data_IF_883637014858
#
_entry.id   IF_883637014858
#
_cell.length_a   1.000
_cell.length_b   1.000
_cell.length_c   1.000
_cell.angle_alpha   90.00
_cell.angle_beta   90.00
_cell.angle_gamma   90.00
#
_symmetry.space_group_name_H-M   'P 1'
#
loop_
_entity.id
_entity.type
_entity.pdbx_description
1 polymer ?
#
# COMPACT_ATOMS: atom_id res chain seq x y z
N UNK A 1 15.08 2.43 -15.94
CA UNK A 1 14.13 3.77 -16.15
C UNK A 1 13.78 4.60 -15.20
N UNK A 2 14.44 6.04 -15.81
CA UNK A 2 13.77 7.28 -15.05
C UNK A 2 12.30 7.07 -14.67
N UNK A 3 12.58 7.05 -13.16
CA UNK A 3 10.79 7.00 -12.99
C UNK A 3 10.58 8.66 -12.81
N UNK A 4 9.33 8.66 -14.38
CA UNK A 4 9.17 9.44 -14.32
C UNK A 4 7.75 10.65 -13.49
N UNK A 5 7.54 10.81 -12.44
CA UNK A 5 6.03 11.50 -11.81
C UNK A 5 5.56 12.60 -12.76
N UNK A 6 4.79 12.32 -13.34
CA UNK A 6 4.20 12.85 -14.48
C UNK A 6 2.46 13.22 -13.33
N UNK A 7 2.54 14.36 -13.41
CA UNK A 7 1.15 14.90 -13.36
C UNK A 7 -0.26 14.83 -13.92
N UNK A 8 -1.37 14.37 -13.81
CA UNK A 8 -2.71 14.59 -14.52
C UNK A 8 -3.48 15.49 -13.62
N UNK A 9 -4.33 16.48 -14.71
CA UNK A 9 -4.96 17.17 -13.95
C UNK A 9 -6.49 16.87 -14.59
N UNK A 10 -7.38 17.10 -13.58
CA UNK A 10 -9.02 16.50 -13.65
C UNK A 10 -9.69 17.72 -13.40
N UNK A 11 -10.82 17.55 -13.97
CA UNK A 11 -11.77 18.80 -13.41
C UNK A 11 -12.93 17.43 -13.53
N UNK A 12 -14.24 17.96 -11.68
CA UNK A 12 -15.07 17.12 -11.41
C UNK A 12 -15.98 18.38 -11.72
N UNK A 13 -16.77 18.13 -12.59
CA UNK A 13 -17.76 18.78 -12.76
C UNK A 13 -19.40 17.96 -11.58
N UNK A 14 -19.30 18.79 -10.34
CA UNK A 14 -20.71 18.56 -10.11
C UNK A 14 -21.90 18.77 -10.44
N UNK A 15 -22.43 17.56 -10.43
CA UNK A 15 -24.01 17.89 -10.80
C UNK A 15 -25.27 18.32 -11.56
N UNK A 16 -24.39 19.52 -12.06
CA UNK A 16 -25.38 20.36 -13.28
C UNK A 16 -25.03 19.93 -14.96
N UNK A 17 -23.79 19.31 -15.38
CA UNK A 17 -23.78 19.25 -16.17
C UNK A 17 -23.04 17.50 -17.01
N UNK A 18 -23.87 16.72 -17.28
CA UNK A 18 -23.24 15.67 -17.75
C UNK A 18 -22.53 14.59 -17.81
N UNK A 19 -21.54 14.66 -17.27
CA UNK A 19 -20.71 13.22 -16.76
C UNK A 19 -20.57 12.95 -15.20
N UNK A 20 -22.16 12.14 -15.20
CA UNK A 20 -22.39 11.36 -14.64
C UNK A 20 -20.70 10.56 -14.15
N UNK A 21 -20.23 10.99 -13.13
CA UNK A 21 -19.33 10.30 -12.43
C UNK A 21 -19.99 9.35 -11.73
N UNK A 22 -19.62 8.20 -12.34
CA UNK A 22 -20.11 6.78 -11.63
C UNK A 22 -18.91 6.33 -10.89
N UNK A 23 -19.59 6.87 -9.20
CA UNK A 23 -18.25 6.50 -8.22
C UNK A 23 -18.65 5.15 -7.91
N UNK A 24 -17.39 4.36 -8.92
CA UNK A 24 -17.25 2.85 -8.59
C UNK A 24 -16.73 2.67 -7.31
N UNK A 25 -17.11 1.84 -6.46
CA UNK A 25 -16.90 1.34 -5.32
C UNK A 25 -15.63 0.35 -5.16
N UNK A 26 -14.43 0.75 -5.00
CA UNK A 26 -13.30 0.11 -4.98
C UNK A 26 -13.38 -0.70 -3.85
N UNK A 27 -13.29 -1.94 -3.74
CA UNK A 27 -12.59 -3.20 -3.01
C UNK A 27 -13.28 -2.55 -1.45
N UNK A 28 -13.40 -2.37 -0.97
CA UNK A 28 -13.21 -1.83 0.63
C UNK A 28 -14.46 -1.23 1.02
N UNK A 29 -15.97 -1.24 0.99
CA UNK A 29 -17.02 -0.65 1.46
C UNK A 29 -16.99 0.35 0.97
N UNK A 30 -17.86 0.93 0.82
CA UNK A 30 -18.77 2.33 0.98
C UNK A 30 -17.55 3.45 0.47
N UNK A 31 -16.75 3.31 -0.18
CA UNK A 31 -15.39 4.25 -0.45
C UNK A 31 -15.69 4.25 -2.38
N UNK A 32 -16.32 5.46 -2.88
CA UNK A 32 -16.51 5.78 -4.01
C UNK A 32 -15.81 6.74 -4.59
N UNK A 33 -14.81 6.61 -5.57
CA UNK A 33 -13.99 7.20 -6.21
C UNK A 33 -14.37 7.68 -7.40
N UNK A 34 -14.27 8.98 -7.94
CA UNK A 34 -14.46 9.42 -9.40
C UNK A 34 -13.62 8.81 -10.42
N UNK A 35 -14.57 8.02 -11.88
CA UNK A 35 -14.01 7.90 -12.54
C UNK A 35 -14.20 8.94 -13.80
N UNK A 36 -12.65 9.02 -14.18
CA UNK A 36 -12.71 10.08 -15.77
C UNK A 36 -12.36 9.01 -17.00
N UNK A 37 -12.50 10.27 -18.03
CA UNK A 37 -12.00 9.26 -18.99
C UNK A 37 -11.20 8.66 -18.99
N UNK A 38 -11.38 6.60 -20.27
CA UNK A 38 -10.12 6.72 -19.94
C UNK A 38 -10.03 5.63 -18.74
N UNK A 39 -10.96 5.31 -18.09
CA UNK A 39 -11.29 4.40 -16.97
C UNK A 39 -10.35 4.63 -15.88
N UNK A 40 -9.93 5.60 -15.70
CA UNK A 40 -9.09 6.44 -14.84
C UNK A 40 -9.50 6.46 -13.41
N UNK A 41 -9.62 5.96 -12.28
CA UNK A 41 -9.74 6.17 -11.12
C UNK A 41 -9.00 7.48 -10.73
N UNK A 42 -9.73 8.55 -9.60
CA UNK A 42 -9.07 9.20 -9.00
C UNK A 42 -9.22 9.23 -8.06
N UNK A 43 -7.71 8.78 -6.88
CA UNK A 43 -7.94 8.32 -5.39
C UNK A 43 -6.83 9.71 -5.18
N UNK A 44 -7.93 10.13 -3.87
CA UNK A 44 -7.91 11.65 -3.60
C UNK A 44 -6.78 11.07 -1.91
N UNK A 45 -5.89 11.90 -1.40
CA UNK A 45 -4.99 11.50 -0.49
C UNK A 45 -5.99 11.92 1.09
N UNK A 46 -6.50 10.87 1.31
CA UNK A 46 -7.49 10.53 2.24
C UNK A 46 -7.50 11.56 3.39
N UNK A 47 -8.80 12.68 3.25
CA UNK A 47 -9.12 12.98 4.61
C UNK A 47 -9.55 12.53 5.65
N UNK A 48 -9.45 11.20 5.39
CA UNK A 48 -9.96 10.81 7.07
C UNK A 48 -8.79 10.29 7.71
N UNK A 49 -7.33 10.29 7.38
CA UNK A 49 -6.35 9.83 7.86
C UNK A 49 -5.59 11.14 7.99
N UNK A 50 -5.63 11.51 9.56
CA UNK A 50 -4.80 12.39 9.95
C UNK A 50 -2.98 12.24 10.07
N UNK A 51 -2.64 11.29 9.09
CA UNK A 51 -1.61 10.96 8.67
C UNK A 51 -1.12 11.14 6.86
N UNK A 52 -2.50 11.57 6.38
CA UNK A 52 -2.31 11.32 4.97
C UNK A 52 -1.00 12.66 4.76
N UNK A 53 -0.21 12.43 3.66
CA UNK A 53 1.25 13.40 3.26
C UNK A 53 0.92 13.02 1.97
N UNK A 54 1.54 14.30 1.04
CA UNK A 54 1.75 14.00 -0.50
C UNK A 54 2.77 12.53 -0.61
N UNK A 55 3.47 11.77 0.28
CA UNK A 55 4.34 11.02 -0.02
C UNK A 55 3.61 10.00 -0.11
N UNK A 56 2.62 9.54 0.12
CA UNK A 56 1.72 8.43 0.07
C UNK A 56 1.57 8.28 -1.19
N UNK A 57 1.28 9.46 -2.26
CA UNK A 57 1.06 9.18 -3.30
C UNK A 57 1.92 8.92 -4.01
N UNK A 58 3.06 9.80 -3.46
CA UNK A 58 4.84 9.33 -4.18
C UNK A 58 4.80 7.62 -4.12
N UNK A 59 4.73 7.14 -2.67
CA UNK A 59 4.67 5.74 -3.00
C UNK A 59 4.10 5.34 -3.83
N UNK A 60 2.43 5.64 -3.93
CA UNK A 60 2.08 4.85 -4.72
C UNK A 60 2.71 4.56 -6.13
N UNK A 61 3.05 5.84 -6.61
CA UNK A 61 3.39 5.58 -7.73
C UNK A 61 4.72 4.81 -7.74
N UNK A 62 5.55 5.11 -6.92
CA UNK A 62 7.32 4.12 -6.61
C UNK A 62 7.13 2.89 -7.04
N UNK A 63 6.17 2.32 -6.00
CA UNK A 63 5.46 0.97 -6.47
C UNK A 63 4.98 0.27 -7.35
N UNK A 64 3.39 1.12 -7.15
CA UNK A 64 3.21 0.85 -8.62
C UNK A 64 4.07 0.34 -10.06
N UNK A 65 5.21 1.43 -10.17
CA UNK A 65 6.07 1.44 -11.14
C UNK A 65 7.07 0.08 -11.22
N UNK A 66 7.48 -0.23 -9.91
CA UNK A 66 8.02 -1.07 -9.93
C UNK A 66 7.83 -2.58 -9.68
N UNK A 67 6.89 -2.62 -9.00
CA UNK A 67 5.85 -3.77 -9.14
C UNK A 67 5.91 -4.59 -10.70
N UNK A 68 5.33 -3.21 -11.78
CA UNK A 68 5.23 -3.51 -12.79
C UNK A 68 6.39 -3.60 -13.56
N UNK A 69 7.57 -2.87 -13.73
CA UNK A 69 8.64 -3.77 -14.18
C UNK A 69 9.59 -4.73 -13.82
N UNK A 70 9.21 -4.93 -12.38
CA UNK A 70 10.27 -6.12 -11.86
C UNK A 70 9.89 -7.49 -11.52
N UNK A 71 8.69 -7.21 -11.14
CA UNK A 71 7.83 -8.21 -10.75
C UNK A 71 6.86 -8.85 -11.32
N UNK A 72 5.84 -8.06 -11.84
CA UNK A 72 4.24 -8.78 -12.30
C UNK A 72 3.35 -7.97 -12.74
N UNK A 73 2.92 -7.60 -13.73
CA UNK A 73 1.92 -6.67 -14.40
C UNK A 73 0.80 -6.55 -12.76
N UNK A 74 1.06 -4.48 -13.26
CA UNK A 74 0.54 -3.89 -12.24
C UNK A 74 -0.45 -2.41 -13.00
N UNK A 75 -1.71 -1.82 -12.48
CA UNK A 75 -1.98 -0.81 -12.64
C UNK A 75 -0.91 0.24 -12.40
N UNK A 76 -0.43 0.66 -13.10
CA UNK A 76 0.45 1.72 -13.08
C UNK A 76 -0.45 2.99 -12.77
N UNK A 77 0.33 4.10 -11.02
CA UNK A 77 -0.12 5.31 -10.47
C UNK A 77 0.30 6.06 -11.55
N UNK A 78 -0.29 7.55 -11.26
CA UNK A 78 0.41 8.81 -11.21
C UNK A 78 -0.42 10.24 -10.38
N UNK A 79 0.46 10.80 -9.99
CA UNK A 79 0.04 12.02 -9.91
C UNK A 79 -1.00 12.43 -10.35
N UNK A 80 -2.02 13.20 -9.48
CA UNK A 80 -2.83 13.47 -10.32
C UNK A 80 -3.56 15.03 -9.13
N UNK A 81 -4.11 16.09 -9.72
CA UNK A 81 -4.93 17.15 -9.35
C UNK A 81 -5.93 16.91 -9.52
N UNK A 82 -6.92 17.14 -8.78
CA UNK A 82 -8.09 16.83 -9.39
C UNK A 82 -9.06 18.61 -8.80
N UNK A 83 -10.26 19.13 -9.54
CA UNK A 83 -10.36 20.41 -9.49
C UNK A 83 -12.06 20.34 -9.25
N UNK A 84 -12.22 21.09 -8.10
CA UNK A 84 -13.90 20.71 -7.88
C UNK A 84 -14.29 19.49 -6.92
N UNK A 85 -13.38 18.25 -6.56
CA UNK A 85 -13.95 16.94 -6.43
C UNK A 85 -14.77 17.25 -4.87
N UNK A 86 -14.59 18.25 -4.05
CA UNK A 86 -15.46 18.35 -2.94
C UNK A 86 -16.55 19.32 -3.15
N UNK A 87 -17.72 18.84 -3.90
CA UNK A 87 -18.98 19.60 -3.78
C UNK A 87 -18.93 21.02 -3.26
N UNK A 88 -18.43 21.55 -2.20
CA UNK A 88 -18.35 22.70 -1.49
C UNK A 88 -18.29 23.99 -2.05
N UNK A 89 -17.12 23.50 -2.66
CA UNK A 89 -16.06 24.72 -3.43
C UNK A 89 -15.61 24.37 -5.11
N UNK A 90 -15.87 25.02 -6.11
CA UNK A 90 -15.41 24.83 -7.23
C UNK A 90 -14.10 25.32 -7.77
N UNK A 91 -13.36 25.71 -6.25
CA UNK A 91 -12.16 26.36 -6.39
C UNK A 91 -11.24 25.36 -5.66
N UNK A 92 -11.80 24.51 -5.33
CA UNK A 92 -10.78 23.50 -4.27
C UNK A 92 -9.92 22.37 -4.92
N UNK A 93 -8.90 22.33 -4.91
CA UNK A 93 -7.47 21.53 -5.35
C UNK A 93 -7.61 19.89 -4.51
N UNK A 94 -7.90 19.10 -5.14
CA UNK A 94 -7.63 17.49 -4.71
C UNK A 94 -6.48 17.01 -5.18
N UNK A 95 -5.18 16.70 -4.44
CA UNK A 95 -4.65 16.24 -4.86
C UNK A 95 -4.15 14.68 -4.46
N UNK A 96 -3.89 13.59 -4.90
CA UNK A 96 -3.77 12.31 -4.90
C UNK A 96 -3.17 11.43 -6.08
N UNK A 97 -4.20 10.54 -6.56
CA UNK A 97 -3.01 9.58 -7.45
C UNK A 97 -4.37 9.11 -8.30
N UNK A 98 -3.77 9.40 -9.52
CA UNK A 98 -4.84 8.80 -10.72
C UNK A 98 -4.35 7.21 -11.23
N UNK A 99 -5.32 5.91 -11.66
CA UNK A 99 -4.72 4.92 -11.87
C UNK A 99 -5.78 4.21 -12.71
N UNK A 100 -5.53 3.81 -14.14
CA UNK A 100 -6.59 2.39 -14.55
C UNK A 100 -7.22 1.53 -13.63
N UNK A 101 -8.73 1.57 -14.05
CA UNK A 101 -9.18 0.47 -13.58
C UNK A 101 -8.53 -0.68 -13.63
N UNK A 102 -8.74 -1.66 -12.80
CA UNK A 102 -7.53 -3.00 -12.95
C UNK A 102 -8.74 -4.13 -13.35
N UNK A 103 -10.08 -3.75 -13.70
CA UNK A 103 -11.14 -4.83 -14.66
C UNK A 103 -11.78 -3.82 -15.57
N UNK A 104 -12.50 -4.43 -16.66
CA UNK A 104 -13.11 -4.14 -17.56
C UNK A 104 -14.56 -4.22 -17.55
N UNK A 105 -15.14 -3.44 -18.89
CA UNK A 105 -16.15 -3.64 -18.47
C UNK A 105 -17.06 -4.86 -18.42
N UNK A 106 -17.70 -5.21 -17.52
CA UNK A 106 -18.15 -5.89 -17.46
C UNK A 106 -17.79 -7.18 -16.55
N UNK A 107 -16.83 -6.59 -16.07
CA UNK A 107 -15.75 -7.94 -14.95
C UNK A 107 -15.91 -6.38 -13.49
N UNK A 108 -15.65 -7.49 -12.05
CA UNK A 108 -15.69 -6.42 -11.10
C UNK A 108 -14.57 -7.01 -10.31
N UNK A 109 -14.74 -7.15 -9.39
CA UNK A 109 -13.93 -7.45 -8.15
C UNK A 109 -14.64 -8.20 -7.28
N UNK A 110 -13.85 -9.04 -6.33
CA UNK A 110 -14.45 -9.93 -5.67
C UNK A 110 -13.21 -9.82 -4.22
N UNK A 111 -13.49 -8.74 -3.24
CA UNK A 111 -12.34 -9.24 -1.88
C UNK A 111 -12.06 -10.73 -1.53
N UNK A 112 -11.14 -11.31 -1.03
CA UNK A 112 -10.62 -12.32 0.14
C UNK A 112 -11.89 -11.96 1.14
N UNK A 113 -11.73 -11.28 1.51
CA UNK A 113 -12.83 -11.20 2.94
C UNK A 113 -14.06 -11.40 2.11
N UNK A 114 -14.60 -10.54 1.54
CA UNK A 114 -16.04 -10.62 0.91
C UNK A 114 -15.91 -12.18 0.31
N UNK A 115 -15.21 -12.73 -0.60
CA UNK A 115 -15.46 -14.00 -1.07
C UNK A 115 -15.65 -14.91 0.12
N UNK A 116 -14.31 -15.43 1.17
CA UNK A 116 -14.72 -16.17 2.08
C UNK A 116 -16.04 -16.25 2.78
N UNK A 117 -16.16 -14.82 3.10
CA UNK A 117 -17.81 -14.59 3.91
C UNK A 117 -19.11 -15.25 2.73
N UNK A 118 -19.01 -15.25 1.83
CA UNK A 118 -19.75 -15.57 0.76
C UNK A 118 -19.60 -17.12 0.13
N UNK A 119 -18.47 -17.70 0.55
CA UNK A 119 -18.12 -18.76 0.38
C UNK A 119 -17.44 -19.72 1.53
N UNK A 120 -17.71 -19.59 2.46
CA UNK A 120 -16.63 -20.07 3.77
C UNK A 120 -16.23 -21.41 3.65
N UNK A 121 -14.97 -21.34 4.35
CA UNK A 121 -14.28 -22.57 4.20
C UNK A 121 -13.76 -22.64 6.09
N UNK A 122 -13.15 -23.73 6.19
CA UNK A 122 -13.29 -24.32 7.47
C UNK A 122 -11.81 -23.88 8.17
N UNK A 123 -11.08 -23.94 6.95
CA UNK A 123 -9.17 -23.85 7.19
C UNK A 123 -8.78 -22.16 7.28
N UNK A 124 -10.44 -21.21 6.87
CA UNK A 124 -9.80 -19.96 6.89
C UNK A 124 -10.69 -19.10 7.76
N UNK A 125 -10.32 -18.76 9.05
CA UNK A 125 -10.78 -17.75 10.52
C UNK A 125 -11.13 -16.22 9.83
N UNK A 126 -12.27 -15.99 9.38
CA UNK A 126 -12.67 -14.87 8.74
C UNK A 126 -12.70 -13.86 10.13
N UNK A 127 -13.51 -14.18 11.21
CA UNK A 127 -13.49 -13.38 12.52
C UNK A 127 -12.08 -13.22 12.96
N UNK A 128 -11.25 -13.81 12.90
CA UNK A 128 -9.74 -13.10 13.28
C UNK A 128 -9.07 -12.39 12.50
N UNK A 129 -9.37 -11.96 10.94
CA UNK A 129 -8.82 -11.25 10.33
C UNK A 129 -9.48 -9.54 10.09
N UNK A 130 -10.57 -9.32 10.82
CA UNK A 130 -11.41 -8.21 10.63
C UNK A 130 -10.49 -7.30 11.88
N UNK A 131 -9.28 -7.37 12.45
CA UNK A 131 -8.73 -6.71 13.49
C UNK A 131 -7.90 -5.67 12.83
N UNK A 132 -8.21 -4.24 12.52
CA UNK A 132 -7.00 -3.25 11.85
C UNK A 132 -6.04 -2.88 12.62
N UNK A 133 -5.42 -3.52 13.88
CA UNK A 133 -4.93 -3.42 14.55
C UNK A 133 -3.24 -4.60 13.97
N UNK A 134 -3.10 -5.26 13.59
CA UNK A 134 -2.37 -6.18 12.73
C UNK A 134 -1.63 -5.19 11.93
N UNK A 135 0.05 -5.47 12.25
CA UNK A 135 0.60 -5.13 10.78
C UNK A 135 0.96 -5.79 9.84
N UNK A 136 0.89 -7.03 9.53
CA UNK A 136 1.25 -7.98 8.62
C UNK A 136 0.39 -9.05 9.18
N UNK A 137 0.03 -9.68 8.15
CA UNK A 137 -0.97 -11.16 7.41
C UNK A 137 -0.66 -11.60 7.48
N UNK A 138 -1.44 -13.03 8.20
CA UNK A 138 -1.31 -14.54 8.04
C UNK A 138 -1.88 -15.03 7.15
N UNK A 139 -1.42 -15.70 6.04
CA UNK A 139 -1.62 -15.94 4.46
C UNK A 139 -1.77 -17.55 4.64
N UNK A 140 -1.53 -18.47 5.55
CA UNK A 140 -1.26 -19.53 5.49
C UNK A 140 -2.62 -20.16 5.24
N UNK A 141 -3.28 -19.98 6.22
CA UNK A 141 -4.49 -20.57 5.93
C UNK A 141 -5.68 -20.33 4.92
N UNK A 142 -4.97 -19.09 3.95
CA UNK A 142 -5.70 -18.76 2.55
C UNK A 142 -4.76 -19.56 1.37
N UNK A 143 -3.73 -20.22 1.77
CA UNK A 143 -3.30 -20.76 0.61
C UNK A 143 -3.66 -22.35 1.11
N UNK A 144 -3.54 -22.48 2.10
CA UNK A 144 -5.05 -23.75 2.37
C UNK A 144 -5.80 -24.20 1.66
N UNK A 145 -6.86 -22.73 1.71
CA UNK A 145 -7.95 -23.25 1.58
C UNK A 145 -8.41 -24.34 -0.05
N UNK A 146 -9.32 -24.71 -0.05
CA UNK A 146 -9.89 -25.57 -1.02
C UNK A 146 -9.85 -24.65 -1.99
N UNK A 147 -10.70 -23.48 -2.12
CA UNK A 147 -10.61 -23.14 -3.47
C UNK A 147 -9.46 -22.80 -4.09
N UNK A 148 -8.08 -22.22 -3.15
CA UNK A 148 -6.98 -22.04 -3.91
C UNK A 148 -5.76 -23.15 -3.69
N UNK A 149 -5.90 -24.29 -3.07
CA UNK A 149 -5.69 -25.69 -3.47
C UNK A 149 -6.38 -26.43 -4.80
N UNK A 150 -7.46 -25.99 -5.34
CA UNK A 150 -7.72 -25.73 -6.84
C UNK A 150 -7.40 -25.34 -8.18
N UNK A 151 -6.98 -24.37 -7.61
CA UNK A 151 -6.26 -22.98 -8.24
C UNK A 151 -4.89 -22.71 -8.19
N UNK A 152 -3.97 -23.72 -8.50
CA UNK A 152 -2.34 -23.31 -8.37
C UNK A 152 -1.87 -22.11 -9.09
N UNK A 153 -2.41 -21.83 -10.26
CA UNK A 153 -2.40 -20.46 -10.74
C UNK A 153 -2.40 -19.30 -9.93
N UNK A 154 -3.71 -19.33 -9.64
CA UNK A 154 -4.50 -18.01 -8.91
C UNK A 154 -3.35 -18.14 -7.37
N UNK A 155 -2.82 -19.27 -6.51
CA UNK A 155 -1.98 -19.35 -5.46
C UNK A 155 -0.66 -19.04 -5.52
N UNK A 156 -0.12 -19.29 -7.03
CA UNK A 156 1.70 -18.70 -7.49
C UNK A 156 1.20 -17.45 -7.36
N UNK A 157 0.15 -16.77 -8.03
CA UNK A 157 0.23 -15.02 -8.29
C UNK A 157 0.13 -14.85 -6.67
N UNK A 158 -0.77 -14.93 -5.88
CA UNK A 158 -0.77 -14.73 -4.52
C UNK A 158 0.63 -15.14 -4.02
N UNK A 159 1.22 -16.13 -4.00
CA UNK A 159 2.36 -16.38 -3.03
C UNK A 159 3.17 -14.96 -3.68
N UNK A 160 3.31 -14.83 -5.12
CA UNK A 160 4.12 -13.52 -5.55
C UNK A 160 3.80 -12.15 -5.15
N UNK A 161 2.96 -12.21 -4.62
CA UNK A 161 1.97 -10.89 -4.25
C UNK A 161 2.29 -11.04 -2.86
N UNK A 162 2.12 -11.67 -1.66
CA UNK A 162 2.65 -11.62 -0.51
C UNK A 162 4.32 -11.42 -0.72
N UNK A 163 5.04 -12.22 -1.23
CA UNK A 163 6.31 -11.87 -1.57
C UNK A 163 6.75 -10.41 -1.43
N UNK A 164 5.95 -9.78 -2.58
CA UNK A 164 5.61 -8.30 -3.35
C UNK A 164 6.06 -7.09 -1.85
N UNK A 165 4.86 -7.69 -0.87
CA UNK A 165 4.39 -6.91 0.08
C UNK A 165 4.75 -7.05 1.32
N UNK A 166 5.75 -7.97 1.52
CA UNK A 166 6.82 -8.25 2.49
C UNK A 166 8.01 -7.08 2.23
N UNK A 167 8.37 -7.13 0.78
CA UNK A 167 9.40 -6.37 0.05
C UNK A 167 9.19 -4.95 0.34
N UNK A 168 7.70 -4.38 0.17
CA UNK A 168 7.40 -3.06 0.31
C UNK A 168 7.13 -2.74 1.62
N UNK A 169 7.03 -3.83 2.63
CA UNK A 169 6.82 -3.07 3.88
C UNK A 169 5.74 -2.53 3.95
N UNK A 170 4.54 -3.62 3.65
CA UNK A 170 3.35 -3.06 3.22
C UNK A 170 2.47 -2.92 4.83
N UNK A 171 2.06 -2.40 5.24
CA UNK A 171 1.23 -2.14 6.43
C UNK A 171 -0.10 -3.01 6.45
N UNK A 172 -0.33 -2.19 5.40
CA UNK A 172 -2.10 -2.58 4.45
C UNK A 172 -2.18 -3.72 3.76
N UNK A 173 -1.74 -4.82 3.42
CA UNK A 173 -2.14 -5.77 2.43
C UNK A 173 -2.65 -6.44 3.21
N UNK A 174 -3.89 -6.29 4.01
CA UNK A 174 -5.33 -7.00 4.18
C UNK A 174 -5.48 -7.81 3.59
N UNK A 175 -6.88 -8.61 3.59
CA UNK A 175 -7.73 -9.23 3.03
C UNK A 175 -9.01 -8.60 1.88
N UNK A 176 -9.10 -7.45 2.25
CA UNK A 176 -9.86 -6.41 1.30
C UNK A 176 -9.09 -5.76 0.50
N UNK A 177 -7.42 -5.59 0.21
CA UNK A 177 -6.59 -5.17 -0.62
C UNK A 177 -6.33 -6.44 -1.56
N UNK A 178 -6.53 -7.52 -1.60
CA UNK A 178 -6.36 -8.97 -2.43
C UNK A 178 -7.49 -9.54 -2.79
N UNK A 179 -7.72 -9.35 -3.75
CA UNK A 179 -9.25 -9.64 -4.88
C UNK A 179 -9.42 -10.28 -5.89
N UNK A 180 -9.91 -11.04 -6.21
CA UNK A 180 -10.48 -11.78 -6.91
C UNK A 180 -10.76 -11.30 -8.56
N UNK A 181 -10.59 -11.34 -9.55
CA UNK A 181 -11.53 -10.64 -10.71
C UNK A 181 -12.43 -11.37 -11.30
N UNK A 182 -13.57 -11.20 -11.39
CA UNK A 182 -14.85 -12.13 -11.64
C UNK A 182 -15.27 -11.43 -12.92
N UNK A 183 -16.11 -12.33 -13.67
CA UNK A 183 -16.85 -12.02 -14.82
C UNK A 183 -18.45 -11.21 -14.67
N UNK A 184 -18.96 -11.03 -16.02
CA UNK A 184 -20.14 -10.05 -15.44
C UNK A 184 -21.38 -11.38 -15.02
N UNK A 185 -20.99 -12.64 -14.40
CA UNK A 185 -21.97 -13.24 -13.74
C UNK A 185 -21.24 -13.92 -12.75
N UNK A 186 -20.47 -13.10 -12.77
CA UNK A 186 -19.91 -13.52 -11.00
C UNK A 186 -19.12 -14.76 -11.08
N UNK A 187 -18.45 -15.41 -11.71
CA UNK A 187 -17.43 -16.76 -12.00
C UNK A 187 -16.07 -15.63 -11.99
N UNK A 188 -15.44 -16.50 -10.77
CA UNK A 188 -14.13 -15.89 -10.52
C UNK A 188 -12.79 -16.30 -11.70
N UNK A 189 -12.44 -15.33 -12.45
CA UNK A 189 -11.43 -15.18 -13.73
C UNK A 189 -10.00 -15.50 -13.64
N UNK A 190 -9.66 -14.69 -12.09
CA UNK A 190 -7.77 -14.98 -12.20
C UNK A 190 -8.09 -14.06 -10.87
N UNK A 191 -7.00 -14.09 -9.83
CA UNK A 191 -6.63 -13.28 -8.97
C UNK A 191 -6.23 -11.55 -9.71
N UNK A 192 -7.10 -10.49 -8.75
CA UNK A 192 -6.60 -9.12 -9.28
C UNK A 192 -5.35 -8.87 -9.14
N UNK A 193 -4.88 -7.70 -10.22
CA UNK A 193 -3.37 -7.27 -10.03
C UNK A 193 -3.12 -6.15 -8.44
N UNK A 194 -1.97 -6.38 -8.01
CA UNK A 194 -2.08 -5.56 -6.58
C UNK A 194 -2.27 -4.40 -6.86
N UNK A 195 -3.35 -3.67 -5.90
CA UNK A 195 -3.47 -2.00 -5.54
C UNK A 195 -2.72 -1.95 -4.69
N UNK A 196 -3.45 -0.35 -4.01
CA UNK A 196 -3.56 0.33 -2.90
C UNK A 196 -1.64 -0.08 -2.50
N UNK A 197 -0.58 1.34 -2.92
CA UNK A 197 0.52 0.71 -2.11
C UNK A 197 0.89 1.94 -1.60
N UNK A 198 0.23 2.77 -0.68
CA UNK A 198 0.50 3.86 0.30
C UNK A 198 0.88 3.75 1.58
N UNK A 199 0.86 2.63 2.05
CA UNK A 199 1.42 2.44 3.38
C UNK A 199 2.64 1.30 3.45
N UNK A 200 3.64 2.24 2.67
CA UNK A 200 5.03 1.15 2.65
C UNK A 200 5.62 1.92 3.60
N UNK A 201 6.48 0.95 4.51
CA UNK A 201 7.43 1.46 5.66
C UNK A 201 8.42 2.59 5.28
N UNK A 202 9.05 2.38 4.00
CA UNK A 202 10.12 3.16 3.66
C UNK A 202 9.40 4.75 3.64
N UNK A 203 8.44 4.65 3.49
CA UNK A 203 8.05 6.35 3.36
C UNK A 203 6.83 6.64 4.31
N UNK A 204 6.49 5.99 5.36
CA UNK A 204 5.74 6.16 6.34
C UNK A 204 6.41 6.98 7.71
N UNK A 205 6.27 8.21 7.87
CA UNK A 205 7.03 9.07 9.63
C UNK A 205 8.25 9.32 8.88
N UNK A 206 8.12 10.07 7.35
CA UNK A 206 9.78 10.72 7.01
C UNK A 206 10.07 11.91 8.24
N UNK A 207 8.86 12.28 9.12
CA UNK A 207 9.05 13.43 10.03
C UNK A 207 9.44 12.82 11.13
N UNK A 208 9.10 11.61 11.49
CA UNK A 208 9.28 11.03 12.87
C UNK A 208 10.47 9.91 12.93
N UNK A 209 11.90 9.99 12.93
CA UNK A 209 12.60 9.47 12.73
C UNK A 209 12.81 8.11 13.78
N UNK A 210 12.05 8.35 14.99
CA UNK A 210 12.01 7.60 15.99
C UNK A 210 10.97 6.51 15.56
N UNK A 211 9.99 6.81 14.52
CA UNK A 211 8.82 5.81 14.14
C UNK A 211 9.37 5.01 13.30
N UNK A 212 9.90 5.80 12.25
CA UNK A 212 10.33 5.20 11.48
C UNK A 212 11.35 4.12 11.34
N UNK A 213 12.64 4.51 12.24
CA UNK A 213 13.32 2.90 12.43
C UNK A 213 12.98 1.87 13.55
N UNK A 214 11.67 2.41 14.18
CA UNK A 214 10.80 1.51 14.88
C UNK A 214 10.13 0.10 13.79
N UNK A 215 9.64 1.18 12.65
CA UNK A 215 8.66 0.27 12.17
C UNK A 215 9.78 -0.70 10.65
N UNK A 216 10.95 -0.01 10.73
CA UNK A 216 11.78 -1.10 10.31
C UNK A 216 12.52 -2.07 10.59
N UNK A 217 12.77 -1.96 12.18
CA UNK A 217 13.36 -2.83 13.40
C UNK A 217 12.20 -3.76 13.31
N UNK A 218 10.91 -3.75 13.56
CA UNK A 218 9.72 -4.45 13.31
C UNK A 218 9.66 -5.47 12.02
N UNK A 219 10.09 -4.91 10.93
CA UNK A 219 9.78 -5.16 9.65
C UNK A 219 10.92 -6.10 9.44
N UNK A 220 12.38 -6.00 10.04
CA UNK A 220 13.80 -6.88 10.02
C UNK A 220 13.53 -7.82 10.74
N UNK A 221 12.92 -7.81 12.29
CA UNK A 221 12.43 -8.92 12.93
C UNK A 221 11.81 -9.65 12.27
N UNK A 222 10.48 -9.63 12.11
CA UNK A 222 9.57 -10.37 11.19
C UNK A 222 9.82 -10.88 9.49
N UNK A 223 10.90 -10.41 9.38
CA UNK A 223 11.07 -11.40 8.38
C UNK A 223 12.16 -12.42 8.57
N UNK A 224 12.80 -12.09 9.65
CA UNK A 224 14.18 -12.79 10.14
C UNK A 224 13.73 -13.81 11.08
N UNK A 225 12.06 -14.07 11.76
CA UNK A 225 11.83 -14.79 12.45
C UNK A 225 12.27 -14.93 14.13
N UNK A 226 12.35 -13.45 14.60
CA UNK A 226 12.59 -13.45 16.02
C UNK A 226 11.78 -13.52 16.72
N UNK A 227 11.69 -14.34 17.44
CA UNK A 227 11.59 -14.64 19.03
C UNK A 227 10.98 -13.24 19.74
N UNK A 228 9.41 -13.02 19.77
CA UNK A 228 8.84 -12.10 20.73
C UNK A 228 9.83 -12.18 22.37
N UNK A 229 10.36 -10.95 22.95
CA UNK A 229 11.23 -11.41 23.82
C UNK A 229 9.98 -11.16 25.22
N UNK A 230 9.54 -12.04 26.27
CA UNK A 230 8.45 -11.42 27.23
C UNK A 230 9.19 -10.13 27.62
N UNK A 231 7.61 -9.30 27.52
CA UNK A 231 7.43 -7.64 27.99
C UNK A 231 8.05 -6.94 26.63
N UNK A 232 7.90 -7.43 25.43
CA UNK A 232 8.39 -6.45 24.38
C UNK A 232 6.94 -5.78 24.11
N UNK A 233 6.15 -6.30 24.50
CA UNK A 233 4.55 -5.38 24.03
C UNK A 233 3.84 -4.97 24.95
N UNK A 234 4.70 -4.88 26.38
CA UNK A 234 3.73 -4.88 27.70
C UNK A 234 3.06 -2.85 27.48
N UNK A 235 4.01 -2.57 26.68
CA UNK A 235 3.38 -1.02 26.67
C UNK A 235 2.11 -1.26 25.84
N UNK A 236 1.62 -2.01 25.35
CA UNK A 236 0.39 -1.83 24.96
C UNK A 236 -0.55 -2.14 26.35
N UNK A 237 -1.59 -1.56 26.82
CA UNK A 237 -2.54 -1.27 27.49
C UNK A 237 -3.98 -2.83 27.79
N UNK A 238 -4.06 -2.65 25.87
CA UNK A 238 -5.19 -3.99 25.92
C UNK A 238 -4.36 -5.41 25.48
N UNK A 239 -4.47 -6.21 26.57
CA UNK A 239 -4.17 -7.47 26.26
C UNK A 239 -4.44 -8.31 25.29
N UNK A 240 -5.57 -7.95 24.34
CA UNK A 240 -5.94 -8.25 22.92
C UNK A 240 -5.21 -7.80 21.73
N UNK A 241 -4.66 -6.82 22.29
CA UNK A 241 -3.95 -5.71 21.13
C UNK A 241 -2.13 -6.16 21.11
N UNK A 242 -1.81 -6.10 22.45
CA UNK A 242 -0.89 -7.12 22.46
C UNK A 242 -0.84 -8.53 21.83
N UNK A 243 -1.39 -9.42 22.30
CA UNK A 243 -1.61 -10.39 21.22
C UNK A 243 -1.57 -10.61 19.90
N UNK A 244 -2.46 -9.68 19.42
CA UNK A 244 -2.35 -9.58 18.15
C UNK A 244 -0.75 -8.40 17.43
N UNK A 245 -0.14 -7.90 18.36
CA UNK A 245 1.16 -7.50 18.10
C UNK A 245 2.25 -8.55 18.09
N UNK A 246 1.90 -9.37 19.04
CA UNK A 246 3.01 -10.72 18.63
C UNK A 246 3.11 -11.95 17.62
N UNK A 247 1.41 -11.94 17.54
CA UNK A 247 1.00 -12.83 16.01
C UNK A 247 1.54 -12.10 15.01
N UNK A 248 1.32 -10.96 14.96
CA UNK A 248 1.63 -10.31 13.62
C UNK A 248 3.06 -10.42 13.19
N UNK A 249 3.94 -10.01 14.64
CA UNK A 249 5.42 -10.46 14.41
C UNK A 249 5.93 -11.40 13.84
N UNK A 250 5.41 -12.52 14.02
CA UNK A 250 5.82 -13.98 13.26
C UNK A 250 4.94 -13.99 11.81
N UNK A 251 4.00 -13.39 11.16
CA UNK A 251 3.31 -13.43 10.35
C UNK A 251 4.01 -13.99 9.28
N UNK A 252 4.79 -12.25 9.06
CA UNK A 252 5.74 -12.44 7.88
C UNK A 252 6.84 -13.57 7.79
N UNK A 253 7.81 -14.09 8.83
CA UNK A 253 8.23 -15.46 8.39
C UNK A 253 8.13 -16.81 8.49
N UNK A 254 6.87 -16.87 8.61
CA UNK A 254 5.65 -17.90 8.67
C UNK A 254 5.09 -18.13 7.11
N UNK A 255 4.94 -16.94 6.56
CA UNK A 255 4.47 -17.06 5.37
C UNK A 255 5.56 -17.17 4.34
N UNK A 256 7.13 -16.24 4.40
CA UNK A 256 8.00 -16.48 3.58
C UNK A 256 8.59 -18.31 3.38
N UNK A 257 8.34 -18.97 5.24
CA UNK A 257 8.80 -19.96 5.16
C UNK A 257 7.52 -21.27 4.48
N UNK A 258 6.16 -20.70 4.16
CA UNK A 258 5.64 -21.54 3.70
C UNK A 258 5.43 -21.68 2.42
N UNK A 259 5.54 -20.18 1.65
CA UNK A 259 6.07 -19.93 0.11
C UNK A 259 7.13 -21.01 -0.54
N UNK A 260 8.03 -20.74 0.78
CA UNK A 260 9.39 -21.13 -0.12
C UNK A 260 9.00 -22.81 -0.09
N UNK A 261 8.50 -23.18 0.97
CA UNK A 261 8.00 -24.87 1.02
C UNK A 261 7.05 -24.94 0.03
N UNK A 262 5.92 -24.76 -0.41
CA UNK A 262 5.24 -24.80 -0.79
C UNK A 262 4.91 -24.29 -2.58
N UNK A 263 5.53 -23.10 -3.09
CA UNK A 263 5.59 -22.70 -4.03
C UNK A 263 7.17 -22.04 -4.60
N UNK A 264 8.02 -23.07 -4.85
CA UNK A 264 9.60 -23.13 -4.34
C UNK A 264 9.64 -22.62 -6.10
N UNK A 265 8.98 -22.80 -7.56
CA UNK A 265 9.36 -21.68 -8.34
C UNK A 265 9.32 -20.23 -8.58
N UNK A 266 8.22 -20.38 -7.57
CA UNK A 266 7.42 -18.47 -7.50
C UNK A 266 8.32 -17.87 -6.33
N UNK A 267 9.17 -18.71 -5.55
CA UNK A 267 10.03 -18.12 -4.74
C UNK A 267 11.40 -18.09 -5.19
N UNK A 268 11.69 -18.56 -6.35
CA UNK A 268 13.30 -18.22 -7.27
C UNK A 268 12.55 -17.43 -8.27
N UNK A 269 11.63 -17.54 -8.94
CA UNK A 269 11.05 -15.98 -9.91
C UNK A 269 11.18 -14.68 -9.08
N UNK A 270 11.09 -14.84 -8.16
CA UNK A 270 10.80 -13.64 -6.92
C UNK A 270 12.67 -13.00 -6.36
N UNK A 271 13.34 -14.37 -6.19
CA UNK A 271 14.65 -14.09 -5.93
C UNK A 271 15.56 -13.23 -7.31
N UNK A 272 15.10 -13.95 -8.46
CA UNK A 272 15.86 -13.61 -9.57
C UNK A 272 15.38 -12.57 -9.54
N UNK A 273 14.27 -11.61 -9.56
CA UNK A 273 13.27 -10.54 -9.72
C UNK A 273 14.13 -9.24 -9.05
N UNK A 274 13.62 -9.66 -7.64
CA UNK A 274 14.51 -8.92 -6.54
C UNK A 274 15.55 -8.57 -6.64
N UNK A 275 16.58 -9.73 -6.47
CA UNK A 275 18.28 -9.50 -6.92
C UNK A 275 18.24 -8.26 -8.75
N UNK A 276 17.52 -8.77 -9.64
CA UNK A 276 17.53 -7.20 -10.74
C UNK A 276 17.39 -6.01 -10.05
N UNK A 277 15.90 -6.09 -9.55
CA UNK A 277 15.98 -4.91 -8.95
C UNK A 277 17.14 -3.65 -7.42
N UNK A 278 17.69 -5.10 -7.03
CA UNK A 278 18.64 -4.65 -6.28
C UNK A 278 19.85 -3.86 -7.08
N UNK A 279 20.27 -4.53 -8.03
CA UNK A 279 20.78 -4.14 -9.09
C UNK A 279 20.65 -2.85 -9.37
N UNK A 280 18.80 -2.71 -10.27
CA UNK A 280 19.19 -1.11 -10.34
C UNK A 280 18.89 -0.64 -9.64
N UNK A 281 18.87 -0.09 -8.08
CA UNK A 281 18.67 0.23 -7.21
C UNK A 281 20.03 0.83 -6.68
N UNK A 282 21.22 -0.30 -7.27
CA UNK A 282 22.83 0.11 -6.79
C UNK A 282 23.37 1.08 -8.16
N UNK A 283 23.04 0.58 -9.43
CA UNK A 283 23.98 1.27 -10.55
C UNK A 283 23.18 2.54 -11.00
N UNK A 284 21.54 2.30 -10.72
CA UNK A 284 21.09 3.27 -11.68
C UNK A 284 19.81 4.17 -10.09
N UNK A 285 20.44 4.41 -9.13
CA UNK A 285 19.74 4.79 -7.75
C UNK A 285 19.36 6.22 -8.26
N UNK A 286 19.69 7.31 -8.96
CA UNK A 286 19.17 8.26 -9.18
C UNK A 286 18.03 8.24 -10.31
N UNK A 287 17.76 7.17 -11.18
CA UNK A 287 16.26 7.09 -11.65
C UNK A 287 15.67 6.80 -10.85
N UNK A 288 15.35 6.12 -9.53
CA UNK A 288 14.33 5.97 -8.54
C UNK A 288 14.21 6.88 -7.03
N UNK A 289 14.96 8.42 -7.60
CA UNK A 289 14.83 9.07 -6.38
C UNK A 289 13.36 9.85 -7.32
N UNK A 290 12.56 10.48 -5.68
CA UNK A 290 11.62 11.29 -5.98
C UNK A 290 11.90 12.40 -5.98
N UNK A 291 11.03 12.67 -7.33
CA UNK A 291 11.97 14.67 -7.58
C UNK A 291 10.75 15.47 -7.35
N UNK A 292 10.76 16.92 -7.03
CA UNK A 292 9.48 17.62 -6.31
C UNK A 292 9.01 18.00 -7.96
N UNK A 293 7.55 17.94 -7.48
CA UNK A 293 7.40 18.66 -8.77
C UNK A 293 6.66 20.07 -8.88
N UNK A 294 7.31 21.27 -9.30
CA UNK A 294 6.29 22.23 -9.63
C UNK A 294 4.59 22.52 -9.66
N UNK A 295 4.21 21.55 -9.58
CA UNK A 295 3.05 21.60 -9.90
C UNK A 295 1.93 20.73 -9.03
N UNK A 296 2.68 19.80 -7.96
CA UNK A 296 2.66 19.11 -6.84
C UNK A 296 3.01 19.32 -5.67
N UNK A 297 1.77 19.09 -4.72
CA UNK A 297 2.44 19.96 -3.57
C UNK A 297 4.53 19.22 -3.11
N UNK A 298 4.92 20.04 -2.36
CA UNK A 298 6.04 19.34 -1.61
C UNK A 298 5.41 18.62 -0.49
N UNK A 299 6.78 18.18 -0.32
CA UNK A 299 6.37 17.34 0.80
C UNK A 299 6.24 18.19 2.33
N UNK A 300 7.29 19.26 2.71
CA UNK A 300 7.03 19.51 3.68
C UNK A 300 6.19 20.44 3.68
N UNK A 301 5.72 21.54 2.85
CA UNK A 301 4.75 22.85 3.43
C UNK A 301 3.40 22.02 2.81
N UNK A 302 2.67 21.00 2.07
CA UNK A 302 1.69 20.61 1.91
C UNK A 302 1.00 19.20 2.99
N UNK A 303 2.15 18.16 3.18
CA UNK A 303 1.56 17.55 4.54
C UNK A 303 1.22 18.01 6.06
N UNK A 304 1.57 19.43 6.08
CA UNK A 304 1.03 20.09 7.35
C UNK A 304 -0.51 20.66 7.15
N UNK A 305 -0.50 21.05 5.75
CA UNK A 305 -1.78 22.12 5.29
C UNK A 305 -2.79 21.13 5.08
N UNK A 306 -2.54 19.67 4.42
CA UNK A 306 -3.42 18.51 4.26
C UNK A 306 -3.77 17.84 5.27
N UNK A 307 -3.12 17.73 6.47
CA UNK A 307 -3.28 17.03 7.77
C UNK A 307 -3.95 18.35 8.40
N UNK A 308 -3.82 19.42 8.80
CA UNK A 308 -4.38 20.35 9.17
C UNK A 308 -6.10 20.86 8.66
N UNK A 309 -6.16 20.60 7.13
CA UNK A 309 -7.08 21.32 6.61
C UNK A 309 -8.42 19.36 7.14
N UNK A 310 -7.69 18.31 6.70
CA UNK A 310 -8.25 17.37 7.35
C UNK A 310 -8.75 17.10 8.82
N UNK A 311 -8.13 17.56 9.27
CA UNK A 311 -8.38 17.49 11.06
C UNK A 311 -9.23 18.87 11.50
N UNK A 312 -9.64 19.86 10.74
CA UNK A 312 -9.75 21.43 11.54
C UNK A 312 -10.60 22.19 10.00
N UNK A 313 -10.98 21.01 9.27
CA UNK A 313 -11.79 21.32 8.08
C UNK A 313 -13.17 21.92 8.33
N UNK A 314 -13.53 23.38 7.80
CA UNK A 314 -14.41 24.05 8.26
C UNK A 314 -14.58 24.45 9.42
N UNK A 315 -13.78 24.26 10.56
CA UNK A 315 -14.06 24.63 11.34
C UNK A 315 -13.36 26.30 12.52
N UNK A 316 -11.93 25.79 12.09
CA UNK A 316 -11.02 26.90 12.70
C UNK A 316 -9.58 27.11 11.53
N UNK A 317 -9.41 28.31 10.85
CA UNK A 317 -8.21 28.14 10.07
C UNK A 317 -7.20 28.27 11.16
N UNK A 318 -7.25 28.81 12.09
CA UNK A 318 -6.40 29.50 13.12
C UNK A 318 -5.69 28.19 13.82
N UNK A 319 -6.88 27.18 13.96
CA UNK A 319 -5.95 26.03 14.64
C UNK A 319 -5.56 25.38 13.95
N UNK A 320 -5.68 25.18 12.48
CA UNK A 320 -4.97 24.66 11.11
C UNK A 320 -3.65 25.14 10.79
N UNK A 321 -3.50 26.80 11.10
CA UNK A 321 -2.31 27.37 10.51
C UNK A 321 -1.40 27.11 12.07
N UNK A 322 -1.91 26.94 13.77
CA UNK A 322 -1.10 26.56 14.67
C UNK A 322 -0.77 25.19 14.55
N UNK A 323 -1.47 23.86 14.27
CA UNK A 323 -0.96 22.84 14.11
C UNK A 323 -0.20 22.38 13.08
N UNK A 324 0.01 23.50 11.99
CA UNK A 324 0.69 23.35 10.95
C UNK A 324 2.42 24.00 11.08
N UNK A 325 2.00 25.01 12.18
CA UNK A 325 3.18 25.58 12.60
C UNK A 325 3.82 24.74 14.01
N UNK A 326 2.84 24.18 15.15
CA UNK A 326 3.54 22.55 16.04
C UNK A 326 4.28 22.04 15.27
N UNK A 327 3.68 21.24 13.94
CA UNK A 327 4.12 20.02 13.31
C UNK A 327 5.94 20.64 12.43
N UNK A 328 6.19 21.77 12.11
CA UNK A 328 6.83 22.14 11.35
C UNK A 328 7.77 24.00 11.86
N UNK A 329 7.31 23.83 13.17
CA UNK A 329 7.80 24.93 13.80
C UNK A 329 9.06 24.48 14.35
N UNK A 330 10.02 23.84 14.01
CA UNK A 330 11.28 22.96 14.47
C UNK A 330 11.96 23.01 13.04
N UNK A 331 11.26 23.80 11.90
CA UNK A 331 12.40 23.87 11.12
C UNK A 331 13.23 22.52 10.66
N UNK A 332 12.69 21.01 9.88
CA UNK A 332 13.32 20.80 8.90
C UNK A 332 12.06 20.06 7.84
N UNK A 333 12.15 21.34 7.16
CA UNK A 333 11.92 20.87 5.63
C UNK A 333 13.19 18.96 5.55
N UNK A 334 11.88 18.54 5.01
CA UNK A 334 12.04 17.15 4.36
C UNK A 334 12.53 17.19 3.10
N UNK A 335 13.23 16.96 2.87
CA UNK A 335 13.69 17.04 1.64
C UNK A 335 13.15 15.39 0.55
N UNK A 336 12.49 14.96 -0.61
CA UNK A 336 12.01 14.23 -0.99
C UNK A 336 13.39 12.83 -1.73
N UNK A 337 14.54 13.89 -1.85
CA UNK A 337 15.45 12.98 -2.48
C UNK A 337 16.79 12.31 -1.12
N UNK A 338 16.32 12.75 0.22
CA UNK A 338 16.62 12.14 1.32
C UNK A 338 15.95 11.05 1.26
N UNK A 339 14.61 11.12 1.55
CA UNK A 339 13.57 10.34 1.52
C UNK A 339 13.94 9.32 1.01
N UNK A 340 13.96 9.34 -0.29
CA UNK A 340 14.04 8.72 -1.62
C UNK A 340 15.56 7.74 -1.64
N UNK A 341 16.46 8.43 -0.95
CA UNK A 341 17.63 7.31 -0.84
C UNK A 341 17.33 6.69 0.40
N UNK A 342 16.94 7.16 1.40
CA UNK A 342 16.70 6.14 2.81
C UNK A 342 16.08 4.43 2.36
N UNK A 343 14.51 5.26 1.74
CA UNK A 343 13.87 4.54 1.15
C UNK A 343 14.97 3.02 0.16
N UNK A 344 15.61 3.87 -0.95
CA UNK A 344 16.69 2.89 -1.60
C UNK A 344 17.44 1.84 -0.81
N UNK A 345 17.87 2.61 -0.22
CA UNK A 345 18.85 1.95 0.98
C UNK A 345 18.35 1.02 1.62
N UNK A 346 17.17 1.17 2.29
CA UNK A 346 15.89 0.35 2.98
C UNK A 346 15.73 -1.31 2.38
N UNK A 347 15.45 -0.88 1.12
CA UNK A 347 14.54 -2.11 0.00
C UNK A 347 15.66 -2.69 -0.37
N UNK A 348 16.55 -2.58 -0.32
CA UNK A 348 18.27 -3.25 -0.80
C UNK A 348 18.41 -3.95 0.41
N UNK A 349 18.21 -3.49 1.36
CA UNK A 349 18.42 -4.42 2.71
C UNK A 349 17.62 -5.25 3.13
N UNK A 350 16.52 -5.00 2.91
CA UNK A 350 15.24 -6.29 3.15
C UNK A 350 15.34 -6.85 1.79
N UNK A 351 15.47 -6.97 0.30
CA UNK A 351 16.06 -7.55 -0.29
C UNK A 351 17.00 -9.30 0.10
N UNK A 352 17.80 -7.99 0.63
CA UNK A 352 19.45 -9.13 1.38
C UNK A 352 18.85 -10.31 2.33
N UNK A 353 17.62 -9.86 3.40
CA UNK A 353 17.79 -10.23 4.39
C UNK A 353 16.34 -11.19 3.70
N UNK A 354 15.73 -11.04 3.08
CA UNK A 354 14.71 -11.73 2.58
C UNK A 354 15.27 -12.66 1.75
N UNK A 355 16.51 -12.83 0.84
CA UNK A 355 17.31 -13.52 0.22
C UNK A 355 18.04 -14.76 1.08
N UNK A 356 18.29 -14.22 2.27
CA UNK A 356 19.33 -14.98 3.67
C UNK A 356 17.96 -15.81 3.88
N UNK A 357 16.54 -15.23 3.92
CA UNK A 357 15.56 -16.58 4.51
C UNK A 357 14.96 -17.43 3.33
N UNK A 358 14.92 -16.78 2.67
CA UNK A 358 14.26 -17.82 1.47
C UNK A 358 15.37 -18.92 0.64
N UNK A 359 16.89 -18.35 0.87
CA UNK A 359 17.85 -19.25 0.13
C UNK A 359 18.88 -20.07 1.38
N UNK A 360 18.28 -20.01 2.75
CA UNK A 360 18.99 -20.80 3.73
C UNK A 360 18.12 -22.41 3.32
N UNK A 361 19.16 -23.37 3.23
CA UNK A 361 18.54 -24.58 3.44
C UNK A 361 18.37 -25.08 4.83
N UNK A 362 17.33 -25.74 4.83
CA UNK A 362 17.28 -26.36 6.41
C UNK A 362 18.64 -26.95 6.63
#
# INVERSE_FOLDING_TARGET
>A
TAMYYKVRHYQYKNRIGNLKSEAVGVVSGEKHFPIFPGNMIFKPLTKSKPFSTPLYAYAEVFWSTIINEYFMPAPRYELAICEGYEAVNEKYLDYGTAVPMAYKEGESLLNLLEFFRKYPDEKVDIDNYVNYCQMFYDYRDIFEADFLQEHQEMAEQLAMQVLISVLKGDQNYHYENVAFLCDKDGGIISLAPMIDHEFSTYFMFPDDISRHVYWLMELSKSIRGWEVRPGEYDNFKDSEERKLMEKSATCIHKNLLYIKEHYPQTTEEFLDKAEKLKTALTEASEDFLIRGNTEYPDCADSSAWLIGKARYKDKDEEKASAYEAELYGKGKKLDFRDVSISAINEIKAVISQMEEVLRKRE
#
